data_IF_083595876748
#
_entry.id   IF_083595876748
#
_cell.length_a   1.000
_cell.length_b   1.000
_cell.length_c   1.000
_cell.angle_alpha   90.00
_cell.angle_beta   90.00
_cell.angle_gamma   90.00
#
_symmetry.space_group_name_H-M   'P 1'
#
loop_
_entity.id
_entity.type
_entity.pdbx_description
1 polymer ?
#
# COMPACT_ATOMS: atom_id res chain seq x y z
N UNK A 1 49.73 -8.69 -42.91
CA UNK A 1 49.16 -9.00 -41.17
C UNK A 1 48.41 -8.08 -41.08
N UNK A 2 47.03 -8.86 -40.75
CA UNK A 2 45.61 -8.27 -40.42
C UNK A 2 45.52 -7.12 -38.97
N UNK A 3 45.23 -5.72 -39.40
CA UNK A 3 45.09 -5.21 -38.26
C UNK A 3 43.46 -5.22 -38.61
N UNK A 4 42.56 -6.55 -37.23
CA UNK A 4 41.04 -6.05 -37.26
C UNK A 4 40.80 -5.13 -36.18
N UNK A 5 40.44 -3.93 -36.16
CA UNK A 5 40.35 -3.16 -34.89
C UNK A 5 38.67 -3.47 -34.52
N UNK A 6 38.67 -4.53 -33.86
CA UNK A 6 36.97 -4.53 -33.05
C UNK A 6 37.61 -3.45 -31.90
N UNK A 7 36.41 -2.36 -32.64
CA UNK A 7 36.13 -1.37 -31.66
C UNK A 7 34.92 -2.23 -30.72
N UNK A 8 34.89 -2.52 -29.83
CA UNK A 8 34.32 -2.89 -28.79
C UNK A 8 32.96 -1.89 -28.85
N UNK A 9 31.81 -2.18 -29.55
CA UNK A 9 30.42 -2.22 -29.40
C UNK A 9 30.06 -2.10 -27.64
N UNK A 10 30.94 -1.43 -26.83
CA UNK A 10 30.18 -1.38 -25.56
C UNK A 10 28.62 -0.92 -25.90
N UNK A 11 27.86 -2.23 -25.95
CA UNK A 11 26.43 -2.40 -25.69
C UNK A 11 26.49 -1.62 -24.00
N UNK A 12 26.11 -0.08 -23.92
CA UNK A 12 25.60 0.14 -23.17
C UNK A 12 24.39 -0.69 -23.28
N UNK A 13 23.74 -1.79 -22.98
CA UNK A 13 22.91 -2.63 -22.77
C UNK A 13 22.23 -0.99 -21.07
N UNK A 14 21.28 -0.21 -21.32
CA UNK A 14 20.83 0.47 -20.34
C UNK A 14 20.25 -0.68 -19.35
N UNK A 15 20.78 -0.79 -17.80
CA UNK A 15 20.48 -2.04 -17.40
C UNK A 15 18.77 -1.24 -17.09
N UNK A 16 18.05 -1.52 -17.82
CA UNK A 16 16.67 -1.29 -17.76
C UNK A 16 16.23 -2.40 -16.00
N UNK A 17 17.29 -1.53 -15.19
CA UNK A 17 16.68 -1.93 -13.33
C UNK A 17 15.34 -1.68 -13.94
N UNK A 18 14.42 -2.65 -14.15
CA UNK A 18 12.97 -3.02 -14.00
C UNK A 18 12.34 -2.36 -12.67
N UNK A 19 11.69 -1.38 -12.75
CA UNK A 19 11.77 -0.74 -11.62
C UNK A 19 10.66 -1.86 -10.40
N UNK A 20 11.38 -2.22 -9.82
CA UNK A 20 10.72 -3.34 -9.39
C UNK A 20 9.89 -3.22 -8.40
N UNK A 21 8.74 -2.50 -8.64
CA UNK A 21 7.39 -1.99 -7.49
C UNK A 21 7.87 -2.97 -6.36
N UNK A 22 8.07 -4.00 -6.24
CA UNK A 22 8.42 -5.09 -4.91
C UNK A 22 9.21 -4.31 -3.95
N UNK A 23 10.24 -4.32 -4.29
CA UNK A 23 11.19 -3.85 -3.93
C UNK A 23 11.50 -2.21 -3.40
N UNK A 24 10.44 -1.14 -4.02
CA UNK A 24 10.53 -0.13 -3.93
C UNK A 24 8.96 -0.05 -2.80
N UNK A 25 8.60 -0.64 -2.84
CA UNK A 25 7.32 -0.43 -2.00
C UNK A 25 7.41 -1.02 -0.62
N UNK A 26 8.85 -2.25 -0.21
CA UNK A 26 9.49 -2.54 1.00
C UNK A 26 10.72 -1.31 1.39
N UNK A 27 11.21 -0.61 0.34
CA UNK A 27 12.46 0.33 0.99
C UNK A 27 11.29 1.71 1.60
N UNK A 28 10.54 2.05 1.00
CA UNK A 28 9.32 2.77 1.33
C UNK A 28 8.59 2.60 2.50
N UNK A 29 8.33 0.92 2.58
CA UNK A 29 7.82 0.89 4.40
C UNK A 29 8.84 1.05 5.19
N UNK A 30 10.09 0.35 5.10
CA UNK A 30 11.21 1.32 5.64
C UNK A 30 11.35 2.14 6.45
N UNK A 31 11.28 2.72 5.30
CA UNK A 31 11.51 4.61 5.53
C UNK A 31 10.31 5.19 6.70
N UNK A 32 9.11 4.68 6.41
CA UNK A 32 7.71 5.08 6.96
C UNK A 32 7.63 4.71 8.42
N UNK A 33 7.95 3.08 8.69
CA UNK A 33 8.60 2.98 10.19
C UNK A 33 9.92 3.29 10.84
N UNK A 34 10.75 3.92 10.38
CA UNK A 34 11.78 4.36 10.92
C UNK A 34 11.24 5.66 11.48
N UNK A 35 10.41 6.70 10.49
CA UNK A 35 10.18 7.98 10.29
C UNK A 35 8.91 8.05 11.63
N UNK A 36 8.44 7.40 11.75
CA UNK A 36 7.52 6.68 13.21
C UNK A 36 7.84 6.75 14.03
N UNK A 37 8.72 5.55 14.26
CA UNK A 37 10.09 5.59 15.39
C UNK A 37 10.56 6.74 15.85
N UNK A 38 11.69 7.48 15.17
CA UNK A 38 12.21 8.45 15.56
C UNK A 38 11.19 10.24 15.86
N UNK A 39 9.93 10.03 15.22
CA UNK A 39 8.74 10.92 15.38
C UNK A 39 9.79 12.09 14.76
N UNK A 40 10.46 12.06 13.56
CA UNK A 40 11.55 13.55 13.06
C UNK A 40 11.20 14.16 12.40
N UNK A 41 10.62 15.20 12.18
CA UNK A 41 9.89 15.80 10.56
C UNK A 41 11.20 15.73 9.38
N UNK A 42 12.50 15.83 10.11
CA UNK A 42 13.28 15.38 8.78
C UNK A 42 13.49 14.07 8.35
N UNK A 43 12.97 12.87 9.25
CA UNK A 43 12.98 11.71 8.54
C UNK A 43 11.42 11.63 7.45
N UNK A 44 10.78 12.05 8.31
CA UNK A 44 9.39 12.39 7.42
C UNK A 44 9.67 12.85 6.13
N UNK A 45 10.02 14.11 5.71
CA UNK A 45 10.66 14.68 4.88
C UNK A 45 11.21 13.63 3.63
N UNK A 46 13.13 13.00 4.51
CA UNK A 46 13.03 12.29 3.66
C UNK A 46 12.30 11.18 2.79
N UNK A 47 10.92 10.48 3.74
CA UNK A 47 10.39 9.21 2.87
C UNK A 47 9.42 10.02 1.94
N UNK A 48 9.00 11.30 1.83
CA UNK A 48 7.97 12.16 0.83
C UNK A 48 9.13 12.30 -0.47
N UNK A 49 10.20 12.27 -0.27
CA UNK A 49 11.36 12.44 -1.08
C UNK A 49 11.42 11.34 -1.87
N UNK A 50 11.75 10.52 -0.92
CA UNK A 50 11.51 8.95 -1.75
C UNK A 50 10.52 8.13 -2.30
N UNK A 51 9.32 8.64 -1.78
CA UNK A 51 7.74 8.17 -2.66
C UNK A 51 8.23 8.93 -3.81
N UNK A 52 8.35 10.32 -4.11
CA UNK A 52 8.44 10.96 -5.28
C UNK A 52 9.40 10.32 -6.16
N UNK A 53 10.75 9.81 -6.02
CA UNK A 53 11.30 8.82 -6.67
C UNK A 53 11.51 8.17 -7.04
N UNK A 54 10.13 6.69 -6.42
CA UNK A 54 9.91 5.99 -6.61
C UNK A 54 8.63 6.03 -7.80
N UNK A 55 7.55 7.09 -7.73
CA UNK A 55 6.69 7.41 -8.04
C UNK A 55 6.43 7.77 -9.83
N UNK A 56 7.87 8.30 -9.88
CA UNK A 56 8.70 9.14 -11.07
C UNK A 56 9.37 7.28 -11.87
N UNK A 57 10.24 6.85 -11.13
CA UNK A 57 10.91 5.56 -11.54
C UNK A 57 10.06 4.71 -12.17
N UNK A 58 9.03 4.49 -11.30
CA UNK A 58 7.67 3.10 -11.80
C UNK A 58 6.76 3.55 -12.65
N UNK A 59 6.92 5.07 -12.98
CA UNK A 59 5.37 5.60 -13.91
C UNK A 59 4.34 6.45 -13.41
N UNK A 60 4.09 6.92 -12.43
CA UNK A 60 2.24 7.28 -12.20
C UNK A 60 1.57 6.68 -13.45
N UNK A 61 0.76 5.69 -12.49
CA UNK A 61 -0.31 4.90 -13.41
C UNK A 61 -0.01 3.85 -14.39
N UNK A 62 1.20 3.33 -14.51
CA UNK A 62 1.78 1.99 -14.78
C UNK A 62 0.99 1.05 -13.88
N UNK A 63 0.90 0.13 -14.59
CA UNK A 63 1.31 -1.12 -13.68
C UNK A 63 2.41 -1.45 -12.66
N UNK A 64 3.18 -0.79 -12.84
CA UNK A 64 4.15 -1.17 -11.84
C UNK A 64 3.90 -0.72 -10.56
N UNK A 65 3.65 1.08 -10.97
CA UNK A 65 3.20 1.77 -9.49
C UNK A 65 2.19 1.42 -8.86
N UNK A 66 1.36 0.93 -9.76
CA UNK A 66 -0.12 0.60 -9.65
C UNK A 66 -0.28 -0.82 -8.19
N UNK A 67 0.75 -1.71 -8.75
CA UNK A 67 1.75 -3.06 -8.01
C UNK A 67 2.30 -1.91 -6.33
N UNK A 68 3.04 -1.33 -6.96
CA UNK A 68 3.57 -0.77 -6.02
C UNK A 68 2.69 -0.15 -5.00
N UNK A 69 1.87 0.66 -5.18
CA UNK A 69 0.66 1.22 -4.16
C UNK A 69 0.09 -0.02 -3.40
N UNK A 70 -0.29 -0.91 -4.19
CA UNK A 70 -1.48 -2.12 -3.54
C UNK A 70 -0.26 -2.82 -2.61
N UNK A 71 1.28 -2.75 -2.50
CA UNK A 71 1.89 -3.44 -1.42
C UNK A 71 2.44 -2.28 -0.42
N UNK A 72 2.11 -1.28 -0.91
CA UNK A 72 2.60 0.17 0.39
C UNK A 72 1.65 -0.01 1.06
N UNK A 73 0.40 -0.09 0.41
CA UNK A 73 -1.02 0.06 1.16
C UNK A 73 -1.01 -0.96 2.48
N UNK A 74 -0.52 -2.17 2.28
CA UNK A 74 -0.88 -3.20 3.24
C UNK A 74 0.41 -2.49 4.54
N UNK A 75 1.34 -2.29 4.09
CA UNK A 75 2.54 -1.62 5.28
C UNK A 75 1.97 -0.64 5.96
N UNK A 76 1.27 0.64 5.45
CA UNK A 76 0.86 1.71 5.93
C UNK A 76 -0.95 1.52 6.62
N UNK A 77 -1.39 -0.06 6.36
CA UNK A 77 -2.37 -0.03 7.14
C UNK A 77 -1.68 -0.87 8.40
N UNK A 78 -0.92 -1.66 8.55
CA UNK A 78 -0.06 -2.25 9.86
C UNK A 78 0.58 -1.08 10.34
N UNK A 79 0.84 -0.13 9.90
CA UNK A 79 1.83 0.79 10.76
C UNK A 79 0.76 1.86 11.02
N UNK A 80 -0.56 1.94 11.02
CA UNK A 80 -1.91 2.52 11.18
C UNK A 80 -2.62 1.50 12.04
N UNK A 81 -2.03 0.36 12.23
CA UNK A 81 -2.40 -0.73 13.31
C UNK A 81 -4.09 -0.89 12.95
N UNK A 82 -4.34 -1.09 11.62
CA UNK A 82 -5.20 -1.54 10.83
C UNK A 82 -5.24 -2.98 10.49
N UNK A 83 -6.37 -3.68 10.54
CA UNK A 83 -6.37 -4.98 10.33
C UNK A 83 -6.31 -5.32 8.69
N UNK A 84 -5.90 -6.04 8.38
CA UNK A 84 -5.78 -6.74 7.14
C UNK A 84 -7.22 -7.42 6.96
N UNK A 85 -7.81 -7.50 5.34
CA UNK A 85 -8.60 -7.98 4.85
C UNK A 85 -8.69 -9.40 5.12
N UNK A 86 -9.44 -10.00 5.72
CA UNK A 86 -9.72 -12.17 5.42
C UNK A 86 -10.71 -12.23 5.17
N UNK A 87 -11.13 -12.66 3.95
CA UNK A 87 -12.37 -13.16 3.27
C UNK A 87 -12.61 -13.83 3.66
N UNK A 88 -12.37 -14.69 4.29
CA UNK A 88 -12.70 -16.23 4.86
C UNK A 88 -14.03 -16.53 6.43
N UNK A 89 -13.42 -14.87 6.63
CA UNK A 89 -14.73 -14.16 7.78
C UNK A 89 -15.74 -14.52 7.66
N UNK A 90 -16.67 -15.02 8.62
CA UNK A 90 -18.50 -14.54 8.35
C UNK A 90 -19.01 -13.20 8.69
N UNK A 91 -19.58 -12.68 8.07
CA UNK A 91 -20.57 -11.64 7.70
C UNK A 91 -20.45 -10.98 9.01
N UNK A 92 -20.75 -11.21 10.11
CA UNK A 92 -20.56 -10.85 11.49
C UNK A 92 -19.55 -10.24 12.00
N UNK A 93 -18.08 -11.32 12.06
CA UNK A 93 -17.02 -11.35 12.13
C UNK A 93 -16.64 -10.29 11.61
N UNK A 94 -16.71 -10.12 9.89
CA UNK A 94 -16.24 -9.18 9.10
C UNK A 94 -16.65 -7.53 9.56
N UNK A 95 -18.36 -7.72 9.95
CA UNK A 95 -18.52 -6.37 10.92
C UNK A 95 -17.70 -5.98 12.12
N UNK A 96 -17.63 -6.87 12.95
CA UNK A 96 -17.00 -6.89 14.22
C UNK A 96 -16.19 -6.02 14.02
N UNK A 97 -14.80 -7.08 12.99
CA UNK A 97 -13.40 -6.31 13.00
C UNK A 97 -13.64 -5.13 12.22
N UNK A 98 -14.94 -4.49 11.27
CA UNK A 98 -14.67 -2.84 11.31
C UNK A 98 -15.04 -1.80 12.11
N UNK A 99 -15.92 -2.68 13.06
CA UNK A 99 -16.52 -1.64 14.59
C UNK A 99 -15.71 -1.45 14.97
N UNK A 100 -14.44 -2.66 15.74
CA UNK A 100 -13.57 -2.70 16.46
C UNK A 100 -12.15 -1.49 16.07
N UNK A 101 -12.06 -1.47 14.50
CA UNK A 101 -11.53 -0.40 13.86
C UNK A 101 -11.72 1.10 14.12
N UNK A 102 -13.17 0.84 14.09
CA UNK A 102 -13.68 2.46 14.00
C UNK A 102 -13.63 2.57 15.14
N UNK A 103 -14.06 2.33 16.55
CA UNK A 103 -13.87 2.52 18.16
C UNK A 103 -12.26 2.33 18.70
N UNK A 104 -11.22 1.93 17.58
CA UNK A 104 -10.18 1.72 18.39
C UNK A 104 -9.11 2.93 17.45
N UNK A 105 -9.47 3.10 16.32
CA UNK A 105 -8.45 3.91 15.79
C UNK A 105 -8.81 5.99 16.28
N UNK A 106 -7.61 6.32 16.17
CA UNK A 106 -7.17 7.90 16.25
C UNK A 106 -8.65 8.03 15.17
N UNK A 107 -8.49 9.63 15.07
CA UNK A 107 -9.03 10.77 14.73
C UNK A 107 -8.61 10.22 12.84
N UNK A 108 -6.83 10.35 13.09
CA UNK A 108 -5.85 9.95 11.46
C UNK A 108 -5.99 8.77 10.85
N UNK A 109 -6.46 7.73 11.75
CA UNK A 109 -6.78 6.67 11.50
C UNK A 109 -7.84 5.78 10.63
N UNK A 110 -8.61 6.65 10.78
CA UNK A 110 -10.51 6.49 10.58
C UNK A 110 -10.71 6.00 9.74
N UNK A 111 -9.84 7.02 8.19
CA UNK A 111 -10.13 6.94 7.15
C UNK A 111 -9.48 5.21 6.59
N UNK A 112 -8.35 4.82 7.67
CA UNK A 112 -8.25 3.44 6.79
C UNK A 112 -9.20 2.46 7.20
N UNK A 113 -9.94 2.60 8.24
CA UNK A 113 -11.05 2.00 8.66
C UNK A 113 -12.37 1.68 7.61
N UNK A 114 -12.29 3.03 7.20
CA UNK A 114 -13.70 3.08 6.40
C UNK A 114 -13.16 2.37 4.78
N UNK A 115 -11.73 2.07 4.62
CA UNK A 115 -11.19 1.50 3.11
C UNK A 115 -11.21 0.01 3.79
N UNK A 116 -11.00 -0.08 4.99
CA UNK A 116 -11.23 -1.10 5.47
C UNK A 116 -12.91 -2.30 5.24
N UNK A 117 -13.52 -1.42 5.77
CA UNK A 117 -14.68 -1.53 5.23
C UNK A 117 -15.03 -1.72 3.95
N UNK A 118 -14.80 -0.63 3.11
CA UNK A 118 -14.98 -0.59 1.69
C UNK A 118 -14.32 -2.09 1.14
N UNK A 119 -13.42 -2.64 1.67
CA UNK A 119 -12.49 -3.73 1.08
C UNK A 119 -13.29 -4.93 1.65
N UNK A 120 -13.48 -4.92 2.93
CA UNK A 120 -14.38 -6.32 3.36
C UNK A 120 -16.17 -6.14 2.22
N UNK A 121 -16.52 -5.66 2.21
CA UNK A 121 -17.28 -5.13 1.10
C UNK A 121 -17.65 -5.36 0.11
N UNK A 122 -16.26 -5.87 -0.64
CA UNK A 122 -16.00 -5.75 -2.37
C UNK A 122 -15.73 -7.90 -2.23
N UNK A 123 -15.51 -8.08 -1.16
CA UNK A 123 -15.48 -9.81 -0.88
C UNK A 123 -16.81 -10.26 -0.44
N UNK A 124 -17.77 -10.35 -0.71
CA UNK A 124 -19.73 -10.15 0.05
C UNK A 124 -19.93 -9.80 -1.73
N UNK A 125 -20.47 -11.51 -2.17
CA UNK A 125 -21.08 -11.29 -3.41
C UNK A 125 -22.19 -11.65 -3.45
N UNK A 126 -22.94 -11.50 -3.03
CA UNK A 126 -24.63 -11.42 -2.43
C UNK A 126 -24.89 -10.09 -2.33
N UNK A 127 -25.60 -9.66 -2.50
CA UNK A 127 -26.24 -8.26 -2.81
C UNK A 127 -26.72 -7.59 -1.60
N UNK A 128 -28.00 -8.35 -0.74
CA UNK A 128 -28.16 -8.26 0.06
C UNK A 128 -27.86 -8.50 1.45
N UNK A 129 -26.49 -9.67 1.05
CA UNK A 129 -25.57 -9.49 2.56
C UNK A 129 -24.86 -8.37 2.44
N UNK A 130 -24.37 -8.05 1.04
CA UNK A 130 -23.62 -6.62 1.40
C UNK A 130 -23.91 -5.86 1.87
N UNK A 131 -25.28 -5.60 1.70
CA UNK A 131 -26.06 -3.93 1.91
C UNK A 131 -26.78 -4.11 3.43
N UNK A 132 -26.43 -5.03 4.12
CA UNK A 132 -26.84 -5.47 5.61
C UNK A 132 -25.45 -5.14 5.93
N UNK A 133 -24.58 -6.04 5.76
CA UNK A 133 -22.75 -5.64 5.92
C UNK A 133 -22.85 -4.03 6.03
N UNK A 134 -22.96 -3.30 4.82
CA UNK A 134 -22.72 -1.83 4.92
C UNK A 134 -23.94 -1.03 6.10
N UNK A 135 -24.89 -1.29 6.03
CA UNK A 135 -25.52 -0.52 6.89
C UNK A 135 -25.43 -0.93 8.30
N UNK A 136 -24.96 -2.36 8.92
CA UNK A 136 -24.53 -2.68 9.90
C UNK A 136 -23.02 -1.94 10.88
N UNK A 137 -22.59 -1.94 9.55
CA UNK A 137 -21.11 -1.56 9.68
C UNK A 137 -20.71 0.11 9.67
N UNK A 138 -21.58 0.79 8.91
CA UNK A 138 -21.59 2.60 9.13
C UNK A 138 -21.91 3.02 10.26
N UNK A 139 -22.64 2.54 10.41
CA UNK A 139 -23.59 2.88 12.55
C UNK A 139 -21.89 2.89 13.16
N UNK A 140 -21.19 1.75 12.88
CA UNK A 140 -20.02 2.19 13.70
C UNK A 140 -19.24 3.10 14.34
N UNK A 141 -19.14 4.28 13.28
CA UNK A 141 -18.28 5.30 13.30
C UNK A 141 -18.99 6.44 13.76
N UNK A 142 -20.55 5.91 14.39
CA UNK A 142 -20.87 6.67 14.95
C UNK A 142 -20.47 7.31 16.66
#
# INVERSE_FOLDING_TARGET
MKNITILFFLLVIPFSVFANAETKSKEMCECLKNAKTSQSESDKKKCLTLREKHVKALKKGSKHHESYLKSLNLCEQELAGIPQVDSNLTLEEKTKVVCDCMKNASNQNRMGCFKLQSDYAKTISDLEEKKAFNIKSQSCGE
#
